data_IF_098510428355
#
_entry.id   IF_098510428355
#
_cell.length_a   1.000
_cell.length_b   1.000
_cell.length_c   1.000
_cell.angle_alpha   90.00
_cell.angle_beta   90.00
_cell.angle_gamma   90.00
#
_symmetry.space_group_name_H-M   'P 1'
#
loop_
_entity.id
_entity.type
_entity.pdbx_description
1 polymer ?
#
# COMPACT_ATOMS: atom_id res chain seq x y z
N UNK A 1 -0.11 -9.46 -4.97
CA UNK A 1 0.66 -8.53 -5.24
C UNK A 1 0.63 -7.95 -6.13
N UNK A 2 0.42 -6.51 -5.62
CA UNK A 2 0.21 -5.61 -7.28
C UNK A 2 1.44 -5.22 -7.42
N UNK A 3 1.48 -5.04 -9.03
CA UNK A 3 2.67 -4.96 -9.48
C UNK A 3 2.52 -3.60 -9.55
N UNK A 4 4.64 -2.84 -8.84
CA UNK A 4 4.80 -1.52 -8.94
C UNK A 4 4.15 -0.59 -10.19
N UNK A 5 4.28 -1.93 -11.40
CA UNK A 5 4.03 -1.06 -12.79
C UNK A 5 2.47 -0.47 -12.74
N UNK A 6 1.58 -1.62 -12.34
CA UNK A 6 -0.35 -1.24 -12.20
C UNK A 6 -0.27 0.09 -11.02
N UNK A 7 0.54 0.00 -10.28
CA UNK A 7 0.74 1.32 -8.95
C UNK A 7 1.27 2.62 -9.36
N UNK A 8 2.06 2.72 -10.65
CA UNK A 8 2.75 3.50 -11.14
C UNK A 8 1.37 3.90 -12.19
N UNK A 9 0.88 3.18 -12.93
CA UNK A 9 -0.04 3.23 -14.26
C UNK A 9 -1.58 4.26 -13.61
N UNK A 10 -1.03 3.50 -12.67
CA UNK A 10 -2.53 4.24 -11.54
C UNK A 10 -2.64 6.17 -11.28
N UNK A 11 -3.73 6.47 -11.51
CA UNK A 11 -4.11 7.96 -11.21
C UNK A 11 -3.44 7.97 -9.47
N UNK A 12 -3.06 9.65 -8.99
CA UNK A 12 -3.22 10.23 -7.60
C UNK A 12 -4.42 9.51 -6.81
N UNK A 13 -5.49 9.66 -7.29
CA UNK A 13 -6.64 9.84 -6.64
C UNK A 13 -6.90 7.94 -6.28
N UNK A 14 -6.86 7.44 -7.49
CA UNK A 14 -6.47 5.62 -6.94
C UNK A 14 -5.77 5.70 -5.67
N UNK A 15 -4.19 5.96 -5.93
CA UNK A 15 -3.35 5.58 -5.32
C UNK A 15 -4.02 5.96 -3.32
N UNK A 16 -4.80 7.59 -3.75
CA UNK A 16 -5.43 7.78 -2.09
C UNK A 16 -6.09 7.15 -1.42
N UNK A 17 -7.52 6.38 -2.73
CA UNK A 17 -8.42 5.30 -2.00
C UNK A 17 -7.74 4.27 -1.41
N UNK A 18 -6.16 3.83 -2.15
CA UNK A 18 -5.92 2.47 -1.32
C UNK A 18 -5.24 3.01 -0.23
N UNK A 19 -4.54 4.05 -0.51
CA UNK A 19 -3.61 4.34 1.41
C UNK A 19 -4.70 4.91 2.18
N UNK A 20 -6.51 5.25 1.85
CA UNK A 20 -7.29 5.49 2.79
C UNK A 20 -7.74 4.43 3.25
N UNK A 21 -7.92 3.22 2.65
CA UNK A 21 -8.11 1.89 2.55
C UNK A 21 -7.36 1.05 3.39
N UNK A 22 -5.77 1.68 3.46
CA UNK A 22 -4.63 0.89 4.60
C UNK A 22 -4.68 1.42 5.87
N UNK A 23 -5.47 3.00 6.00
CA UNK A 23 -5.77 3.87 7.35
C UNK A 23 -3.99 3.70 7.92
N UNK A 24 -3.04 3.58 7.36
CA UNK A 24 -1.88 3.23 7.86
C UNK A 24 -0.57 4.46 7.39
N UNK A 25 -1.26 5.13 6.31
CA UNK A 25 -0.49 5.26 5.12
C UNK A 25 -1.09 6.84 4.88
N UNK A 26 -0.19 8.06 5.47
CA UNK A 26 -0.58 9.34 5.61
C UNK A 26 -0.48 9.91 3.59
N UNK A 27 -1.23 10.18 3.49
CA UNK A 27 -1.34 10.72 1.99
C UNK A 27 -1.61 12.39 1.53
N UNK A 28 -1.85 12.82 2.60
CA UNK A 28 -1.96 14.45 2.59
C UNK A 28 -1.04 14.95 2.32
N UNK A 29 -0.63 15.87 1.18
CA UNK A 29 0.69 16.76 0.73
C UNK A 29 1.88 15.51 -0.18
N UNK A 30 1.39 14.56 -0.26
CA UNK A 30 2.29 13.25 -0.44
C UNK A 30 2.20 13.67 -2.36
N UNK A 31 3.73 13.41 -2.93
CA UNK A 31 3.75 13.15 -4.38
C UNK A 31 3.57 12.14 -4.45
N UNK A 32 2.89 11.36 -6.12
CA UNK A 32 2.37 10.12 -6.44
C UNK A 32 3.77 9.05 -5.97
N UNK A 33 4.73 9.26 -6.58
CA UNK A 33 5.88 8.36 -6.94
C UNK A 33 6.11 8.18 -4.95
N UNK A 34 6.21 9.23 -4.07
CA UNK A 34 6.24 8.77 -3.09
C UNK A 34 4.68 8.01 -2.16
N UNK A 35 4.06 7.89 -2.66
CA UNK A 35 2.62 7.80 -2.34
C UNK A 35 2.79 5.88 -2.76
N UNK A 36 3.10 5.76 -4.43
CA UNK A 36 3.23 4.63 -4.46
C UNK A 36 4.57 3.72 -3.80
N UNK A 37 5.45 3.74 -3.01
CA UNK A 37 6.43 3.57 -2.25
C UNK A 37 5.96 3.32 -0.88
N UNK A 38 5.30 4.21 0.01
CA UNK A 38 4.35 3.78 1.00
C UNK A 38 3.43 2.57 0.63
N UNK A 39 2.68 2.43 0.03
CA UNK A 39 1.76 1.68 -0.72
C UNK A 39 2.67 0.10 -0.72
N UNK A 40 3.41 0.29 -1.01
CA UNK A 40 4.28 -1.19 -1.55
C UNK A 40 5.04 -1.95 -0.64
N UNK A 41 5.70 -0.84 0.49
CA UNK A 41 5.93 -1.21 1.43
C UNK A 41 4.85 -1.67 2.70
N UNK A 42 3.84 -1.02 2.92
CA UNK A 42 2.69 -1.10 4.08
C UNK A 42 2.22 -2.60 3.39
N UNK A 43 2.26 -2.81 1.68
CA UNK A 43 1.75 -4.27 1.15
C UNK A 43 2.63 -5.43 1.33
N UNK A 44 3.97 -5.17 1.28
CA UNK A 44 5.27 -6.03 2.04
C UNK A 44 5.50 -6.32 3.44
N UNK A 45 4.93 -5.53 4.23
CA UNK A 45 4.75 -5.00 5.70
C UNK A 45 3.36 -6.37 6.26
N UNK A 46 3.21 -6.38 5.77
CA UNK A 46 1.49 -6.95 5.49
C UNK A 46 1.32 -8.48 5.16
N UNK A 47 2.13 -8.68 3.92
CA UNK A 47 2.63 -9.72 3.33
C UNK A 47 3.47 -10.74 4.58
N UNK A 48 4.03 -9.83 4.91
CA UNK A 48 5.46 -10.42 6.12
C UNK A 48 4.50 -10.78 7.75
N UNK A 49 3.37 -10.08 7.99
CA UNK A 49 2.51 -10.44 9.31
C UNK A 49 1.63 -10.96 9.03
N UNK A 50 1.12 -11.25 7.47
CA UNK A 50 -0.03 -12.16 7.24
C UNK A 50 0.58 -13.89 6.78
N UNK A 51 2.01 -14.25 6.96
CA UNK A 51 2.58 -15.67 6.99
C UNK A 51 2.62 -15.89 8.43
N UNK A 52 2.63 -15.12 9.66
CA UNK A 52 2.56 -15.56 10.73
C UNK A 52 0.63 -15.48 11.65
N UNK A 53 -0.49 -15.26 10.86
CA UNK A 53 -1.57 -15.18 11.30
C UNK A 53 -2.49 -16.30 10.86
N UNK A 54 -2.06 -17.26 10.26
CA UNK A 54 -2.45 -18.97 10.17
C UNK A 54 -2.21 -19.76 11.02
N UNK A 55 -2.06 -19.84 12.40
CA UNK A 55 -1.54 -20.95 13.44
C UNK A 55 -1.93 -20.36 14.79
N UNK A 56 -2.75 -21.04 15.27
CA UNK A 56 -3.83 -20.70 16.65
C UNK A 56 -4.86 -19.48 16.48
N UNK A 57 -6.06 -20.06 16.94
CA UNK A 57 -6.68 -20.87 17.35
C UNK A 57 -8.06 -21.73 16.63
#
# INVERSE_FOLDING_TARGET
MFDISALKEMKLSELQEIAKAAKTIKFNGVKKETLIGQIVEHQMANVDTKVNTKAES
#
